data_IF_382486433482
#
_entry.id   IF_382486433482
#
_cell.length_a   1.000
_cell.length_b   1.000
_cell.length_c   1.000
_cell.angle_alpha   90.00
_cell.angle_beta   90.00
_cell.angle_gamma   90.00
#
_symmetry.space_group_name_H-M   'P 1'
#
loop_
_entity.id
_entity.type
_entity.pdbx_description
1 polymer ?
#
# COMPACT_ATOMS: atom_id res chain seq x y z
N UNK A 1 38.41 18.14 4.61
CA UNK A 1 36.87 17.09 4.82
C UNK A 1 35.75 17.89 4.75
N UNK A 2 34.95 17.96 3.80
CA UNK A 2 33.73 18.63 4.07
C UNK A 2 32.86 18.06 4.81
N UNK A 3 32.71 18.75 6.01
CA UNK A 3 31.57 18.50 6.72
C UNK A 3 29.88 18.22 5.34
N UNK A 4 29.94 16.26 5.82
CA UNK A 4 28.04 16.28 5.00
C UNK A 4 27.10 17.02 6.13
N UNK A 5 26.57 17.51 5.10
CA UNK A 5 25.85 18.59 5.68
C UNK A 5 24.55 17.29 6.78
N UNK A 6 24.55 17.15 8.04
CA UNK A 6 23.31 16.43 8.55
C UNK A 6 21.69 16.43 8.68
N UNK A 7 21.25 15.90 7.45
CA UNK A 7 19.91 16.26 7.58
C UNK A 7 19.17 16.85 8.87
N UNK A 8 18.73 17.56 8.77
CA UNK A 8 17.57 18.39 9.90
C UNK A 8 16.97 16.88 10.20
N UNK A 9 16.81 15.90 11.56
CA UNK A 9 15.47 15.57 11.28
C UNK A 9 14.29 16.14 11.55
N UNK A 10 13.35 15.42 10.49
CA UNK A 10 12.14 15.58 9.59
C UNK A 10 11.29 15.50 11.00
N UNK A 11 10.51 16.63 11.17
CA UNK A 11 9.23 16.97 12.49
C UNK A 11 8.23 15.78 11.67
N UNK A 12 8.11 15.15 12.64
CA UNK A 12 6.67 13.93 12.47
C UNK A 12 5.65 14.78 11.96
N UNK A 13 5.30 16.19 11.66
CA UNK A 13 4.50 16.36 10.85
C UNK A 13 4.86 16.51 9.85
N UNK A 14 6.05 16.76 9.80
CA UNK A 14 6.74 17.39 8.01
C UNK A 14 6.36 15.57 7.26
N UNK A 15 6.79 14.34 8.19
CA UNK A 15 6.41 13.10 7.16
C UNK A 15 5.16 12.62 7.11
N UNK A 16 4.15 13.35 7.85
CA UNK A 16 3.04 12.98 7.79
C UNK A 16 2.42 13.54 6.71
N UNK A 17 2.76 15.02 6.67
CA UNK A 17 2.46 15.82 5.65
C UNK A 17 2.69 15.06 4.17
N UNK A 18 4.45 14.59 4.21
CA UNK A 18 4.66 14.32 2.95
C UNK A 18 4.34 13.03 2.31
N UNK A 19 3.90 12.13 3.48
CA UNK A 19 3.30 10.60 3.37
C UNK A 19 1.86 10.90 2.44
N UNK A 20 0.41 11.75 3.34
CA UNK A 20 -0.58 12.31 3.24
C UNK A 20 -0.28 12.38 1.15
N UNK A 21 0.33 13.80 1.22
CA UNK A 21 0.87 14.65 -0.30
C UNK A 21 0.83 13.66 -1.30
N UNK A 22 1.52 12.58 -0.88
CA UNK A 22 2.04 11.83 -1.64
C UNK A 22 1.67 10.47 -2.48
N UNK A 23 0.73 9.89 -0.71
CA UNK A 23 -0.32 8.87 -1.17
C UNK A 23 -1.65 9.09 -2.09
N UNK A 24 -2.09 10.84 -1.63
CA UNK A 24 -3.09 11.46 -1.74
C UNK A 24 -2.79 11.83 -3.95
N UNK A 25 -1.72 12.22 -3.83
CA UNK A 25 -1.03 12.61 -5.25
C UNK A 25 -1.30 11.22 -6.38
N UNK A 26 -0.53 10.60 -6.28
CA UNK A 26 -0.64 8.94 -6.57
C UNK A 26 -2.15 8.72 -6.82
N UNK A 27 -2.81 8.75 -5.50
CA UNK A 27 -4.09 8.43 -5.47
C UNK A 27 -5.16 9.29 -6.81
N UNK A 28 -4.85 10.79 -6.77
CA UNK A 28 -5.08 11.81 -7.82
C UNK A 28 -4.97 11.21 -9.28
N UNK A 29 -3.53 11.06 -9.61
CA UNK A 29 -2.86 10.36 -10.40
C UNK A 29 -3.99 8.91 -10.85
N UNK A 30 -3.91 8.44 -10.79
CA UNK A 30 -4.45 6.90 -10.86
C UNK A 30 -5.98 6.67 -10.98
N UNK A 31 -6.66 8.15 -10.58
CA UNK A 31 -8.48 8.68 -10.44
C UNK A 31 -8.83 9.23 -11.50
N UNK A 32 -7.66 10.20 -11.89
CA UNK A 32 -7.95 11.36 -13.37
C UNK A 32 -7.55 10.34 -14.34
N UNK A 33 -6.50 9.20 -14.56
CA UNK A 33 -5.99 8.51 -15.72
C UNK A 33 -6.53 7.44 -15.97
N UNK A 34 -7.66 6.64 -14.93
CA UNK A 34 -8.77 5.28 -14.82
C UNK A 34 -9.22 5.43 -15.98
N UNK A 35 -9.41 4.47 -16.55
CA UNK A 35 -10.23 4.06 -17.65
C UNK A 35 -10.48 2.61 -17.66
N UNK A 36 -11.77 2.34 -17.43
CA UNK A 36 -12.37 0.79 -17.38
C UNK A 36 -11.80 0.25 -18.54
N UNK A 37 -10.79 -0.60 -19.08
CA UNK A 37 -10.60 -1.47 -20.25
C UNK A 37 -11.19 -2.98 -19.83
N UNK A 38 -11.38 -3.06 -19.11
CA UNK A 38 -12.53 -4.19 -18.68
C UNK A 38 -13.33 -4.45 -17.61
N UNK A 39 -14.15 -5.60 -17.56
CA UNK A 39 -14.95 -5.56 -16.29
C UNK A 39 -14.45 -6.01 -14.98
N UNK A 40 -14.75 -5.75 -13.85
CA UNK A 40 -14.46 -6.36 -12.58
C UNK A 40 -13.93 -7.48 -12.36
N UNK A 41 -12.79 -7.60 -11.92
CA UNK A 41 -12.68 -9.75 -11.93
C UNK A 41 -12.03 -9.55 -10.59
N UNK A 42 -12.95 -10.31 -9.53
CA UNK A 42 -12.33 -10.35 -8.27
C UNK A 42 -11.22 -11.57 -8.30
N UNK A 43 -11.89 -12.75 -9.46
CA UNK A 43 -11.45 -14.37 -9.19
C UNK A 43 -9.84 -14.06 -9.34
N UNK A 44 -9.29 -12.86 -10.57
CA UNK A 44 -7.95 -12.37 -10.87
C UNK A 44 -7.68 -11.61 -9.79
N UNK A 45 -8.31 -10.64 -9.30
CA UNK A 45 -7.35 -10.13 -7.61
C UNK A 45 -7.71 -11.03 -7.10
N UNK A 46 -8.13 -12.40 -6.55
CA UNK A 46 -7.54 -12.77 -5.61
C UNK A 46 -6.41 -14.03 -5.93
N UNK A 47 -6.28 -14.23 -7.01
CA UNK A 47 -5.21 -15.24 -7.38
C UNK A 47 -3.94 -14.10 -7.74
N UNK A 48 -4.01 -12.61 -8.03
CA UNK A 48 -2.83 -11.89 -7.39
C UNK A 48 -2.96 -11.95 -6.22
N UNK A 49 -3.69 -11.64 -5.39
CA UNK A 49 -3.52 -11.54 -3.93
C UNK A 49 -2.66 -12.76 -3.39
N UNK A 50 -2.85 -14.25 -3.90
CA UNK A 50 -2.39 -15.44 -3.56
C UNK A 50 -0.99 -15.24 -4.15
N UNK A 51 -0.87 -14.91 -5.18
CA UNK A 51 0.58 -14.65 -5.80
C UNK A 51 1.72 -13.74 -5.02
N UNK A 52 0.94 -12.77 -5.32
CA UNK A 52 2.04 -12.00 -4.33
C UNK A 52 1.77 -12.07 -2.73
N UNK A 53 1.48 -12.84 -2.49
CA UNK A 53 1.60 -13.45 -0.87
C UNK A 53 2.50 -14.49 -1.07
N UNK A 54 2.80 -15.17 -1.78
CA UNK A 54 3.69 -16.06 -1.76
C UNK A 54 4.92 -15.72 -2.25
N UNK A 55 5.14 -15.30 -3.37
CA UNK A 55 6.43 -13.76 -3.44
C UNK A 55 6.91 -13.41 -2.37
N UNK A 56 6.07 -12.88 -1.54
CA UNK A 56 6.76 -11.96 -0.53
C UNK A 56 7.31 -13.28 0.64
N UNK A 57 6.32 -13.84 0.70
CA UNK A 57 6.60 -15.07 1.87
C UNK A 57 7.57 -16.36 1.58
N UNK A 58 7.25 -16.54 0.48
CA UNK A 58 7.98 -17.46 0.43
C UNK A 58 9.84 -17.37 0.49
N UNK A 59 10.55 -16.56 -0.07
CA UNK A 59 12.13 -16.04 0.72
C UNK A 59 12.30 -16.43 1.97
N UNK A 60 11.46 -15.60 2.33
CA UNK A 60 11.57 -15.53 4.24
C UNK A 60 11.98 -16.90 4.46
N UNK A 61 11.09 -18.71 3.62
CA UNK A 61 11.94 -19.53 3.94
C UNK A 61 13.19 -19.77 3.77
N UNK A 62 13.66 -19.35 3.04
CA UNK A 62 15.18 -19.69 2.36
C UNK A 62 15.93 -19.24 3.06
N UNK A 63 15.54 -17.99 3.99
CA UNK A 63 16.51 -17.09 4.97
C UNK A 63 17.04 -18.33 6.22
N UNK A 64 18.68 -18.11 6.15
CA UNK A 64 19.21 -18.79 7.53
C UNK A 64 18.51 -18.74 8.69
N UNK A 65 17.60 -17.35 8.74
CA UNK A 65 16.97 -17.41 9.83
C UNK A 65 15.51 -18.00 10.12
N UNK A 66 15.63 -19.43 10.13
CA UNK A 66 13.65 -19.54 9.39
C UNK A 66 12.90 -19.27 10.37
N UNK A 67 11.79 -18.60 9.92
CA UNK A 67 10.69 -18.44 11.11
C UNK A 67 9.84 -19.60 11.77
N UNK A 68 9.89 -19.58 12.98
CA UNK A 68 8.55 -20.60 13.23
C UNK A 68 7.63 -20.94 12.13
N UNK A 69 7.15 -22.41 12.21
CA UNK A 69 5.79 -22.33 11.51
C UNK A 69 4.28 -21.32 11.61
N UNK A 70 4.49 -21.29 13.12
CA UNK A 70 3.20 -20.19 13.72
C UNK A 70 3.39 -19.01 12.77
N UNK A 71 4.77 -18.18 13.41
CA UNK A 71 5.12 -16.81 12.96
C UNK A 71 5.21 -16.72 11.80
N UNK A 72 5.38 -18.06 10.57
CA UNK A 72 5.22 -17.47 9.21
C UNK A 72 3.64 -17.68 8.82
N UNK A 73 3.06 -18.90 9.52
CA UNK A 73 1.79 -18.51 8.82
C UNK A 73 1.05 -17.40 8.88
N UNK A 74 0.86 -16.73 10.63
CA UNK A 74 0.62 -15.69 10.81
C UNK A 74 1.22 -14.35 9.91
N UNK A 75 2.44 -14.31 9.51
CA UNK A 75 2.73 -13.51 8.33
C UNK A 75 2.14 -13.53 7.05
N UNK A 76 2.05 -14.75 7.10
CA UNK A 76 1.62 -15.33 5.09
C UNK A 76 0.29 -14.69 5.27
N UNK A 77 -0.74 -15.21 6.65
CA UNK A 77 -2.39 -14.33 6.27
C UNK A 77 -2.15 -13.36 6.64
N UNK A 78 -1.94 -12.39 7.46
CA UNK A 78 -1.79 -11.05 7.68
C UNK A 78 -1.14 -10.63 5.96
N UNK A 79 -0.23 -11.06 5.42
CA UNK A 79 -0.18 -10.23 4.49
C UNK A 79 -1.38 -10.95 3.14
N UNK A 80 -1.64 -11.47 2.97
CA UNK A 80 -2.45 -11.85 1.96
C UNK A 80 -3.60 -11.11 2.22
N UNK A 81 -3.78 -10.96 3.47
CA UNK A 81 -5.45 -9.92 3.88
C UNK A 81 -5.37 -8.50 3.57
N UNK A 82 -4.25 -8.43 3.26
CA UNK A 82 -3.37 -6.76 3.19
C UNK A 82 -3.70 -6.79 1.62
N UNK A 83 -2.97 -7.47 0.65
CA UNK A 83 -3.05 -7.94 -0.55
C UNK A 83 -4.43 -8.08 -1.32
N UNK A 84 -5.23 -8.64 -0.64
CA UNK A 84 -6.98 -8.98 -0.83
C UNK A 84 -7.56 -7.70 -0.81
N UNK A 85 -7.33 -7.13 0.07
CA UNK A 85 -7.86 -5.58 0.76
C UNK A 85 -7.91 -4.63 -0.49
N UNK A 86 -6.20 -4.55 -0.62
CA UNK A 86 -5.93 -3.58 -1.39
C UNK A 86 -6.33 -3.64 -3.08
N UNK A 87 -5.74 -4.93 -3.79
CA UNK A 87 -7.05 -5.21 -4.40
C UNK A 87 -7.94 -5.53 -5.17
N UNK A 88 -8.94 -5.70 -3.83
CA UNK A 88 -10.45 -5.62 -3.90
C UNK A 88 -10.97 -3.91 -3.68
N UNK A 89 -10.30 -3.08 -3.16
CA UNK A 89 -10.79 -1.58 -3.10
C UNK A 89 -10.14 -0.98 -4.50
N UNK A 90 -8.83 -1.87 -5.11
CA UNK A 90 -8.53 -1.80 -6.49
C UNK A 90 -10.01 -1.90 -7.88
N UNK A 91 -10.59 -3.21 -7.61
CA UNK A 91 -11.65 -3.72 -8.40
C UNK A 91 -12.95 -2.36 -7.81
N UNK A 92 -13.28 -2.27 -6.55
CA UNK A 92 -14.03 -1.45 -5.81
C UNK A 92 -14.05 0.35 -7.05
N UNK A 93 -12.79 0.96 -7.81
CA UNK A 93 -12.33 1.88 -8.23
C UNK A 93 -13.63 1.40 -10.26
N UNK A 94 -13.51 0.46 -10.44
CA UNK A 94 -14.98 0.36 -11.15
C UNK A 94 -16.39 0.35 -11.12
N UNK A 95 -16.56 -0.20 -9.60
CA UNK A 95 -18.18 0.52 -9.43
C UNK A 95 -18.34 1.87 -8.79
N UNK A 96 -17.28 2.43 -8.45
CA UNK A 96 -17.71 4.15 -7.72
C UNK A 96 -16.82 4.66 -9.48
N UNK A 97 -16.46 4.31 -10.31
CA UNK A 97 -16.59 4.82 -12.19
C UNK A 97 -17.93 4.52 -12.57
N UNK A 98 -19.12 3.60 -12.48
CA UNK A 98 -20.18 3.50 -13.24
C UNK A 98 -20.96 4.07 -12.03
N UNK A 99 -20.99 4.40 -10.93
CA UNK A 99 -22.26 5.42 -10.51
C UNK A 99 -21.83 6.95 -10.42
N UNK A 100 -20.33 7.30 -10.04
CA UNK A 100 -20.34 8.71 -10.27
C UNK A 100 -18.90 9.37 -11.85
N UNK A 101 -19.01 8.52 -12.74
CA UNK A 101 -17.54 8.47 -13.45
C UNK A 101 -16.19 8.67 -12.91
N UNK A 102 -15.30 9.60 -13.77
CA UNK A 102 -14.01 10.05 -13.29
C UNK A 102 -14.19 10.21 -12.50
N UNK A 103 -14.71 11.75 -12.39
CA UNK A 103 -14.41 12.67 -10.48
C UNK A 103 -14.61 11.97 -9.46
N UNK A 104 -15.56 10.73 -9.39
CA UNK A 104 -16.21 10.12 -7.92
C UNK A 104 -14.93 9.12 -8.00
N UNK A 105 -14.04 8.61 -9.25
CA UNK A 105 -12.76 7.79 -9.06
C UNK A 105 -11.68 8.30 -7.96
N UNK A 106 -11.66 10.23 -9.05
CA UNK A 106 -10.46 10.59 -8.85
C UNK A 106 -10.51 11.03 -7.10
N UNK A 107 -11.47 11.22 -6.90
CA UNK A 107 -11.74 11.62 -5.04
C UNK A 107 -11.73 10.30 -4.41
N UNK A 108 -12.08 9.15 -4.58
CA UNK A 108 -12.08 8.03 -4.24
C UNK A 108 -10.79 7.88 -3.74
N UNK A 109 -9.65 7.58 -5.13
CA UNK A 109 -8.50 6.58 -4.98
C UNK A 109 -7.50 8.06 -4.68
N UNK A 110 -7.99 9.43 -4.20
CA UNK A 110 -7.24 10.05 -3.56
C UNK A 110 -7.79 10.09 -2.31
N UNK A 111 -8.34 9.71 -1.73
CA UNK A 111 -8.75 9.31 -0.21
C UNK A 111 -7.88 8.01 -0.07
N UNK A 112 -7.78 7.58 -1.11
CA UNK A 112 -7.58 5.76 -0.42
C UNK A 112 -5.97 5.94 -0.42
N UNK A 113 -5.26 6.30 -1.70
CA UNK A 113 -4.07 6.97 -1.47
C UNK A 113 -3.41 7.93 -0.65
N UNK A 114 -4.37 8.85 0.21
CA UNK A 114 -3.71 9.95 1.43
C UNK A 114 -3.94 8.98 2.76
N UNK A 115 -4.98 8.05 2.95
CA UNK A 115 -5.29 7.21 3.85
C UNK A 115 -3.98 5.83 3.99
N UNK A 116 -3.78 5.74 2.47
CA UNK A 116 -2.24 4.83 2.51
C UNK A 116 -1.33 4.77 2.93
N UNK A 117 -1.03 6.58 2.21
CA UNK A 117 -0.03 7.24 3.01
C UNK A 117 0.22 7.36 4.44
N UNK A 118 -1.24 7.97 4.88
CA UNK A 118 -1.32 8.27 6.65
C UNK A 118 -0.82 6.94 7.28
N UNK A 119 -1.53 5.83 7.16
CA UNK A 119 -0.66 4.66 7.53
C UNK A 119 0.73 3.88 7.73
N UNK A 120 1.13 4.39 6.55
CA UNK A 120 2.63 3.91 6.06
C UNK A 120 3.79 5.06 7.00
N UNK A 121 3.17 6.18 6.82
CA UNK A 121 3.78 7.15 7.96
C UNK A 121 3.50 6.37 9.40
N UNK A 122 2.54 6.32 9.55
CA UNK A 122 2.07 5.46 11.12
C UNK A 122 3.11 4.61 11.68
N UNK A 123 3.76 3.76 10.29
CA UNK A 123 4.52 2.54 10.47
C UNK A 123 5.65 2.99 10.58
N UNK A 124 6.27 4.22 9.90
CA UNK A 124 7.79 4.26 9.82
C UNK A 124 7.72 5.10 11.45
N UNK A 125 6.59 5.96 11.70
CA UNK A 125 6.95 6.68 13.23
C UNK A 125 6.49 5.67 14.69
N UNK A 126 6.36 4.77 14.03
CA UNK A 126 5.99 3.62 15.38
C UNK A 126 7.73 2.38 14.84
N UNK A 127 8.29 2.74 14.05
CA UNK A 127 9.41 1.79 13.92
C UNK A 127 10.50 2.72 14.79
N UNK A 128 10.41 1.93 16.06
CA UNK A 128 12.18 2.55 17.04
C UNK A 128 13.27 2.97 15.96
N UNK A 129 13.90 3.38 16.11
CA UNK A 129 15.59 4.02 15.75
C UNK A 129 16.24 2.84 16.85
N UNK A 130 16.23 1.57 15.89
CA UNK A 130 16.75 0.33 16.60
C UNK A 130 18.49 1.10 16.30
N UNK A 131 19.12 1.64 17.86
CA UNK A 131 20.33 2.07 17.74
C UNK A 131 21.45 0.80 17.85
#
# INVERSE_FOLDING_TARGET
>A
MPDKPRAKPQSRAALLRQYLLVGGGLGLYFGLFFRPLREPNFVLAMALALLATAVFTIPTLLKKDRPTLSAWGKTAVTTFIKFVLILALLEVRHYVYDIGGKWLVAVFTTALGAAGGWWLAQSDINKKPTK
#
